data_IF_645309710920
#
_entry.id   IF_645309710920
#
_cell.length_a   1.000
_cell.length_b   1.000
_cell.length_c   1.000
_cell.angle_alpha   90.00
_cell.angle_beta   90.00
_cell.angle_gamma   90.00
#
_symmetry.space_group_name_H-M   'P 1'
#
loop_
_entity.id
_entity.type
_entity.pdbx_description
1 polymer ?
#
# COMPACT_ATOMS: atom_id res chain seq x y z
N UNK A 1 -8.62 -8.27 -21.51
CA UNK A 1 -9.15 -7.81 -20.30
C UNK A 1 -8.99 -9.14 -19.10
N UNK A 2 -8.48 -8.51 -18.31
CA UNK A 2 -8.54 -9.46 -16.90
C UNK A 2 -9.52 -9.53 -16.60
N UNK A 3 -9.33 -11.02 -15.69
CA UNK A 3 -11.00 -11.09 -14.78
C UNK A 3 -11.11 -10.38 -13.59
N UNK A 4 -9.81 -9.33 -12.95
CA UNK A 4 -10.60 -8.34 -12.06
C UNK A 4 -11.30 -7.40 -13.04
N UNK A 5 -10.65 -7.04 -14.32
CA UNK A 5 -11.51 -6.02 -14.65
C UNK A 5 -13.23 -6.04 -15.03
N UNK A 6 -13.26 -7.80 -15.36
CA UNK A 6 -14.54 -8.18 -15.73
C UNK A 6 -15.44 -8.20 -14.69
N UNK A 7 -14.87 -8.82 -13.37
CA UNK A 7 -15.65 -8.29 -12.03
C UNK A 7 -15.91 -6.58 -11.82
N UNK A 8 -15.11 -5.85 -12.28
CA UNK A 8 -15.30 -4.34 -11.88
C UNK A 8 -16.69 -4.35 -12.96
N UNK A 9 -16.72 -4.66 -14.32
CA UNK A 9 -17.74 -4.34 -14.58
C UNK A 9 -18.50 -4.86 -14.57
N UNK A 10 -19.15 -5.58 -13.83
CA UNK A 10 -20.36 -6.65 -13.27
C UNK A 10 -21.08 -4.94 -12.13
N UNK A 11 -20.18 -4.72 -11.18
CA UNK A 11 -20.37 -3.80 -10.20
C UNK A 11 -21.15 -2.42 -10.58
N UNK A 12 -21.94 -1.80 -10.39
CA UNK A 12 -23.22 -0.29 -10.61
C UNK A 12 -21.68 0.34 -10.16
N UNK A 13 -21.61 1.37 -11.27
CA UNK A 13 -20.77 2.38 -10.88
C UNK A 13 -20.99 3.31 -9.55
N UNK A 14 -19.39 3.70 -8.91
CA UNK A 14 -19.42 3.99 -7.41
C UNK A 14 -19.98 5.46 -7.58
N UNK A 15 -21.21 6.28 -7.00
CA UNK A 15 -21.88 7.37 -6.92
C UNK A 15 -20.45 9.05 -6.38
N UNK A 16 -19.74 8.50 -5.33
CA UNK A 16 -18.90 8.74 -5.05
C UNK A 16 -16.75 8.49 -4.76
N UNK A 17 -16.65 8.18 -3.54
CA UNK A 17 -15.36 7.92 -3.34
C UNK A 17 -15.62 6.25 -2.96
N UNK A 18 -14.80 5.27 -3.70
CA UNK A 18 -14.81 3.69 -3.73
C UNK A 18 -15.13 3.60 -1.88
N UNK A 19 -14.34 4.12 -1.30
CA UNK A 19 -14.62 4.17 0.10
C UNK A 19 -16.07 4.80 1.32
N UNK A 20 -16.84 5.41 0.19
CA UNK A 20 -17.87 6.33 0.37
C UNK A 20 -17.23 7.27 1.70
N UNK A 21 -17.94 8.26 2.65
CA UNK A 21 -18.04 8.83 3.62
C UNK A 21 -16.94 8.29 4.98
N UNK A 22 -16.08 9.03 5.33
CA UNK A 22 -16.22 8.81 7.24
C UNK A 22 -17.26 8.51 8.21
N UNK A 23 -18.21 9.94 7.70
CA UNK A 23 -19.19 9.66 8.75
C UNK A 23 -20.20 8.48 8.33
N UNK A 24 -20.18 8.26 6.91
CA UNK A 24 -21.62 7.20 6.79
C UNK A 24 -20.81 5.93 7.74
N UNK A 25 -21.55 5.40 8.84
CA UNK A 25 -21.70 4.13 9.81
C UNK A 25 -21.09 4.48 10.83
N UNK A 26 -20.09 5.71 10.99
CA UNK A 26 -19.16 6.11 12.06
C UNK A 26 -19.67 5.75 13.56
N UNK A 27 -20.42 5.59 13.50
CA UNK A 27 -20.93 5.21 15.17
C UNK A 27 -20.85 3.92 15.56
N UNK A 28 -21.19 3.07 14.25
CA UNK A 28 -21.30 1.77 14.18
C UNK A 28 -19.89 1.27 14.27
N UNK A 29 -18.90 1.59 13.08
CA UNK A 29 -17.39 1.28 13.54
C UNK A 29 -16.73 1.85 14.76
N UNK A 30 -17.30 2.88 15.35
CA UNK A 30 -17.02 2.84 16.97
C UNK A 30 -17.37 1.52 17.68
N UNK A 31 -18.36 1.25 17.86
CA UNK A 31 -19.09 0.24 18.88
C UNK A 31 -18.26 -1.13 18.21
N UNK A 32 -17.89 -1.33 16.77
CA UNK A 32 -16.96 -2.49 16.35
C UNK A 32 -16.00 -2.63 16.57
N UNK A 33 -15.21 -1.23 16.74
CA UNK A 33 -13.46 -1.26 16.71
C UNK A 33 -13.48 -1.84 18.50
N UNK A 34 -14.76 -1.18 19.10
CA UNK A 34 -14.56 -1.51 20.87
C UNK A 34 -14.80 -3.05 21.23
N UNK A 35 -15.30 -3.53 20.54
CA UNK A 35 -15.56 -5.05 20.46
C UNK A 35 -14.39 -6.06 19.49
N UNK A 36 -13.96 -5.52 18.75
CA UNK A 36 -12.42 -5.87 18.01
C UNK A 36 -11.90 -6.42 19.45
N UNK A 37 -11.31 -5.21 20.42
CA UNK A 37 -10.68 -4.78 21.23
C UNK A 37 -10.66 -5.95 22.13
N UNK A 38 -11.54 -5.69 22.60
CA UNK A 38 -12.34 -6.68 23.56
C UNK A 38 -11.53 -8.32 23.35
N UNK A 39 -12.44 -8.69 22.23
CA UNK A 39 -12.12 -10.24 21.39
C UNK A 39 -10.58 -10.45 21.72
N UNK A 40 -9.76 -9.43 21.29
CA UNK A 40 -8.28 -9.71 21.32
C UNK A 40 -7.70 -9.28 22.74
N UNK A 41 -8.45 -9.03 23.19
CA UNK A 41 -8.02 -9.12 24.70
C UNK A 41 -8.23 -10.46 25.81
N UNK A 42 -9.48 -11.08 25.20
CA UNK A 42 -10.02 -11.85 26.00
C UNK A 42 -10.06 -13.42 24.97
N UNK A 43 -9.46 -13.45 23.90
CA UNK A 43 -8.97 -14.35 23.50
C UNK A 43 -8.00 -15.11 22.80
N UNK A 44 -7.14 -15.78 22.97
CA UNK A 44 -5.66 -16.23 22.57
C UNK A 44 -6.25 -18.22 21.79
N UNK A 45 -5.22 -18.55 20.51
CA UNK A 45 -4.99 -17.39 19.89
C UNK A 45 -6.10 -16.66 18.81
N UNK A 46 -5.39 -15.58 18.58
CA UNK A 46 -6.63 -14.15 17.83
C UNK A 46 -6.22 -14.14 16.46
N UNK A 47 -6.88 -14.03 15.15
CA UNK A 47 -6.58 -13.51 14.12
C UNK A 47 -7.53 -12.60 13.80
N UNK A 48 -7.24 -11.49 13.44
CA UNK A 48 -8.29 -10.57 12.72
C UNK A 48 -7.56 -10.32 11.18
N UNK A 49 -8.33 -10.62 10.06
CA UNK A 49 -8.01 -10.75 8.64
C UNK A 49 -8.90 -9.41 7.92
N UNK A 50 -8.64 -8.72 7.04
CA UNK A 50 -9.27 -7.80 5.87
C UNK A 50 -9.49 -8.09 4.34
N UNK A 51 -10.35 -8.51 4.09
CA UNK A 51 -10.79 -8.40 2.74
C UNK A 51 -10.42 -7.44 1.87
N UNK A 52 -9.21 -7.77 0.78
CA UNK A 52 -9.38 -6.45 -0.25
C UNK A 52 -9.82 -7.05 -1.29
N UNK A 53 -10.17 -5.89 -2.49
CA UNK A 53 -10.73 -5.95 -3.68
C UNK A 53 -10.26 -7.17 -4.73
N UNK A 54 -8.99 -7.07 -4.22
CA UNK A 54 -8.01 -7.92 -4.99
C UNK A 54 -7.49 -9.31 -4.28
N UNK A 55 -8.00 -9.59 -3.31
CA UNK A 55 -7.95 -10.58 -2.26
C UNK A 55 -9.37 -11.35 -3.36
N UNK A 56 -10.50 -10.60 -2.82
CA UNK A 56 -12.17 -11.03 -3.13
C UNK A 56 -11.98 -11.82 -4.74
N UNK A 57 -11.30 -10.83 -5.84
CA UNK A 57 -10.88 -10.92 -6.74
C UNK A 57 -10.18 -12.29 -7.21
N UNK A 58 -9.01 -12.86 -6.68
CA UNK A 58 -8.58 -14.19 -6.27
C UNK A 58 -9.02 -14.69 -5.72
N UNK A 59 -9.71 -14.96 -4.76
CA UNK A 59 -10.46 -16.32 -4.09
C UNK A 59 -12.35 -16.90 -4.99
N UNK A 60 -12.69 -15.45 -5.85
CA UNK A 60 -13.74 -15.70 -6.96
C UNK A 60 -13.13 -16.55 -8.08
N UNK A 61 -11.85 -16.34 -8.37
CA UNK A 61 -11.16 -16.55 -9.76
C UNK A 61 -10.89 -18.19 -9.40
N UNK A 62 -10.33 -18.33 -7.98
CA UNK A 62 -10.47 -19.60 -7.26
C UNK A 62 -10.87 -20.85 -7.38
N UNK A 63 -12.62 -20.17 -6.67
CA UNK A 63 -13.92 -20.84 -7.10
C UNK A 63 -14.36 -20.49 -8.17
N UNK A 64 -14.15 -19.60 -9.20
CA UNK A 64 -14.38 -19.87 -11.13
C UNK A 64 -13.48 -20.75 -11.50
N UNK A 65 -12.75 -21.27 -11.12
CA UNK A 65 -11.63 -21.97 -11.54
C UNK A 65 -10.72 -21.62 -12.92
N UNK A 66 -10.73 -19.70 -12.62
CA UNK A 66 -10.02 -18.98 -13.83
C UNK A 66 -8.95 -18.03 -13.22
N UNK A 67 -7.76 -19.03 -12.31
CA UNK A 67 -6.59 -18.23 -11.24
C UNK A 67 -5.80 -17.73 -12.63
N UNK A 68 -5.31 -18.60 -13.90
CA UNK A 68 -4.32 -17.61 -14.81
C UNK A 68 -4.98 -16.92 -15.56
N UNK A 69 -6.35 -16.17 -15.42
CA UNK A 69 -6.88 -14.91 -16.04
C UNK A 69 -6.37 -13.81 -14.53
N UNK A 70 -5.67 -13.71 -14.39
CA UNK A 70 -5.24 -13.14 -12.90
C UNK A 70 -3.84 -12.37 -13.17
N UNK A 71 -3.49 -11.13 -13.41
CA UNK A 71 -2.17 -10.68 -13.27
C UNK A 71 -1.61 -10.79 -11.88
N UNK A 72 0.03 -11.39 -12.17
CA UNK A 72 0.50 -11.47 -10.85
C UNK A 72 1.81 -10.24 -11.14
N UNK A 73 2.12 -9.46 -12.20
CA UNK A 73 3.00 -8.77 -12.06
C UNK A 73 3.52 -7.68 -10.76
N UNK A 74 4.39 -7.03 -10.55
CA UNK A 74 5.11 -6.31 -9.98
C UNK A 74 5.03 -4.56 -10.19
N UNK A 75 3.86 -4.88 -11.42
CA UNK A 75 3.12 -3.19 -11.69
C UNK A 75 4.29 -2.33 -12.38
N UNK A 76 4.20 -0.39 -11.88
CA UNK A 76 5.37 0.09 -12.76
C UNK A 76 6.11 0.21 -11.97
N UNK A 77 7.69 0.70 -12.39
CA UNK A 77 8.66 1.21 -11.37
C UNK A 77 8.65 2.68 -11.90
N UNK A 78 7.04 3.34 -11.33
CA UNK A 78 6.65 4.70 -11.04
C UNK A 78 6.40 5.45 -10.10
N UNK A 79 6.79 6.33 -8.79
CA UNK A 79 6.31 7.26 -7.94
C UNK A 79 4.74 7.92 -8.37
N UNK A 80 4.94 7.42 -9.88
CA UNK A 80 3.19 8.15 -10.15
C UNK A 80 2.02 7.51 -10.79
N UNK A 81 2.60 6.15 -10.61
CA UNK A 81 1.29 5.12 -11.49
C UNK A 81 1.06 5.00 -9.70
N UNK A 82 -0.30 4.50 -9.71
CA UNK A 82 -1.06 3.95 -8.36
C UNK A 82 -1.04 2.21 -9.11
N UNK A 83 -0.89 1.26 -7.97
CA UNK A 83 -1.18 0.32 -8.46
C UNK A 83 -0.73 -1.12 -7.09
N UNK A 84 -1.53 -2.32 -7.06
CA UNK A 84 -1.60 -2.70 -6.59
C UNK A 84 -1.90 -4.60 -7.09
N UNK A 85 -1.37 -5.57 -6.26
CA UNK A 85 -1.83 -6.83 -6.43
C UNK A 85 -1.23 -7.37 -5.12
N UNK A 86 -2.18 -8.67 -4.86
CA UNK A 86 -2.02 -9.43 -3.88
C UNK A 86 -0.56 -10.46 -3.66
N UNK A 87 0.38 -10.07 -4.22
CA UNK A 87 1.38 -10.99 -4.05
C UNK A 87 1.35 -12.14 -3.93
N UNK A 88 0.73 -12.74 -4.12
CA UNK A 88 0.95 -14.33 -3.97
C UNK A 88 0.00 -15.10 -5.43
N UNK A 89 0.64 -16.09 -5.89
CA UNK A 89 0.30 -16.77 -7.19
C UNK A 89 -0.96 -17.92 -6.41
N UNK A 90 -1.49 -18.54 -8.06
CA UNK A 90 -2.35 -19.44 -7.52
C UNK A 90 -1.83 -21.10 -6.96
N UNK A 91 -0.56 -20.97 -6.45
CA UNK A 91 -0.37 -22.06 -5.47
C UNK A 91 -0.62 -21.83 -4.16
N UNK A 92 -1.25 -20.19 -4.11
CA UNK A 92 -1.39 -19.88 -2.12
C UNK A 92 -2.59 -20.15 -2.10
N UNK A 93 -3.75 -20.03 -3.50
CA UNK A 93 -5.08 -20.40 -3.20
C UNK A 93 -5.92 -20.87 -1.95
N UNK A 94 -5.65 -21.84 -1.73
CA UNK A 94 -6.17 -22.78 -0.68
C UNK A 94 -5.67 -22.35 0.35
N UNK A 95 -4.30 -21.74 0.83
CA UNK A 95 -4.40 -21.53 1.92
C UNK A 95 -4.41 -20.13 2.03
N UNK A 96 -4.74 -19.17 1.16
CA UNK A 96 -5.63 -18.00 1.87
C UNK A 96 -6.78 -18.33 1.97
N UNK A 97 -7.70 -19.00 1.00
CA UNK A 97 -9.10 -19.50 1.29
C UNK A 97 -9.38 -20.07 3.06
N UNK A 98 -8.99 -21.11 3.02
CA UNK A 98 -8.34 -21.20 4.62
C UNK A 98 -8.30 -20.33 5.48
N UNK A 99 -6.97 -19.63 5.47
CA UNK A 99 -7.09 -18.11 6.44
C UNK A 99 -8.64 -17.58 6.42
N UNK A 100 -9.17 -17.30 5.67
CA UNK A 100 -10.40 -16.73 5.59
C UNK A 100 -11.35 -17.16 6.20
N UNK A 101 -11.51 -18.25 6.21
CA UNK A 101 -12.55 -19.40 6.47
C UNK A 101 -12.29 -19.78 7.98
N UNK A 102 -11.21 -19.58 8.30
CA UNK A 102 -10.90 -19.85 9.92
C UNK A 102 -10.51 -18.85 10.63
N UNK A 103 -10.19 -17.68 10.22
CA UNK A 103 -9.87 -16.64 11.04
C UNK A 103 -11.17 -16.11 12.31
N UNK A 104 -10.30 -15.64 13.17
CA UNK A 104 -11.83 -15.88 14.70
C UNK A 104 -12.78 -14.20 14.11
N UNK A 105 -12.09 -13.49 13.56
CA UNK A 105 -12.52 -11.84 13.11
C UNK A 105 -12.39 -11.83 11.63
N UNK A 106 -13.30 -11.69 10.65
CA UNK A 106 -12.87 -11.21 9.12
C UNK A 106 -13.75 -9.85 8.89
N UNK A 107 -12.89 -8.94 8.65
CA UNK A 107 -13.72 -7.57 7.94
C UNK A 107 -13.62 -7.49 6.41
N UNK A 108 -15.09 -7.60 5.90
CA UNK A 108 -15.15 -8.23 4.84
C UNK A 108 -14.94 -7.27 3.70
N UNK A 109 -15.00 -5.62 4.14
CA UNK A 109 -14.72 -4.58 3.19
C UNK A 109 -15.70 -3.50 2.61
N UNK A 110 -17.05 -4.41 3.02
CA UNK A 110 -17.80 -4.10 2.06
C UNK A 110 -18.45 -2.83 2.18
N UNK A 111 -17.36 -1.75 2.64
CA UNK A 111 -17.59 -0.18 2.52
C UNK A 111 -16.82 0.13 1.39
N UNK A 112 -15.90 -0.82 1.04
CA UNK A 112 -15.78 -0.73 -0.61
C UNK A 112 -16.17 -0.83 -1.48
N UNK A 113 -16.11 -0.22 -2.76
CA UNK A 113 -17.40 -0.51 -3.54
C UNK A 113 -17.13 -2.00 -4.26
N UNK A 114 -16.34 -2.09 -4.63
CA UNK A 114 -16.37 -3.47 -5.19
C UNK A 114 -16.44 -4.91 -4.45
N UNK A 115 -16.09 -4.75 -2.88
CA UNK A 115 -16.56 -5.73 -2.14
C UNK A 115 -18.24 -5.78 -1.69
N UNK A 116 -18.69 -4.83 -1.94
CA UNK A 116 -19.84 -4.54 -1.39
C UNK A 116 -21.05 -5.31 -2.80
N UNK A 117 -20.20 -5.41 -3.71
CA UNK A 117 -21.02 -5.90 -4.70
C UNK A 117 -20.87 -7.48 -5.09
N UNK A 118 -19.39 -7.74 -4.84
CA UNK A 118 -19.16 -9.35 -4.65
C UNK A 118 -18.49 -10.13 -3.87
N UNK A 119 -18.77 -9.54 -2.53
CA UNK A 119 -18.65 -10.86 -1.19
C UNK A 119 -19.43 -12.03 -0.83
N UNK A 120 -21.40 -10.96 -1.60
CA UNK A 120 -22.17 -12.03 -1.83
C UNK A 120 -21.69 -13.29 -2.27
N UNK A 121 -21.08 -13.20 -3.85
CA UNK A 121 -20.81 -14.00 -4.69
C UNK A 121 -19.89 -15.38 -4.23
N UNK A 122 -18.59 -14.73 -2.50
CA UNK A 122 -17.81 -15.74 -2.60
C UNK A 122 -18.32 -16.38 -1.60
N UNK A 123 -18.42 -18.08 -1.98
CA UNK A 123 -18.59 -19.05 -0.97
C UNK A 123 -17.15 -19.00 0.08
N UNK A 124 -17.50 -19.03 1.58
CA UNK A 124 -16.67 -19.57 2.51
C UNK A 124 -17.51 -20.44 3.62
N UNK A 125 -16.68 -21.19 3.93
CA UNK A 125 -17.18 -22.37 5.16
C UNK A 125 -16.12 -22.14 5.70
N UNK A 126 -17.72 -21.10 7.02
CA UNK A 126 -16.91 -20.31 8.57
C UNK A 126 -17.55 -20.91 9.48
N UNK A 127 -16.51 -21.72 10.75
CA UNK A 127 -17.14 -22.51 11.87
C UNK A 127 -17.98 -21.58 12.76
N UNK A 128 -19.09 -22.10 13.49
CA UNK A 128 -20.05 -21.34 14.26
C UNK A 128 -18.97 -20.47 15.12
N UNK A 129 -19.56 -19.60 15.65
CA UNK A 129 -18.44 -18.62 16.53
C UNK A 129 -17.49 -17.46 16.03
N UNK A 130 -17.05 -17.62 14.43
CA UNK A 130 -16.44 -16.99 13.39
C UNK A 130 -16.78 -16.00 13.42
N UNK A 131 -16.52 -14.86 13.40
CA UNK A 131 -16.78 -13.27 13.56
C UNK A 131 -17.07 -12.45 12.05
N UNK A 132 -17.57 -11.27 11.71
CA UNK A 132 -17.39 -10.66 10.64
C UNK A 132 -18.16 -9.25 10.86
N UNK A 133 -18.09 -8.58 10.59
CA UNK A 133 -18.59 -6.75 10.98
C UNK A 133 -20.02 -6.97 10.13
N UNK A 134 -21.20 -6.94 11.35
CA UNK A 134 -22.45 -7.35 10.96
C UNK A 134 -23.27 -6.52 10.15
N UNK A 135 -22.51 -5.20 9.27
CA UNK A 135 -23.07 -4.50 8.58
C UNK A 135 -21.99 -3.69 7.61
N UNK A 136 -22.08 -3.37 6.21
CA UNK A 136 -21.43 -2.69 5.79
C UNK A 136 -20.75 -1.27 6.30
N UNK A 137 -21.75 -0.28 7.03
CA UNK A 137 -21.28 0.70 7.79
C UNK A 137 -20.69 0.13 9.01
N UNK A 138 -20.23 -1.02 9.52
CA UNK A 138 -19.45 -1.64 10.35
C UNK A 138 -18.06 -1.66 9.48
N UNK A 139 -18.20 -2.36 8.38
CA UNK A 139 -16.96 -2.45 7.75
C UNK A 139 -15.97 -1.74 7.49
N UNK A 140 -14.82 -1.50 7.08
CA UNK A 140 -13.38 -0.71 7.13
C UNK A 140 -13.30 -0.63 8.84
N UNK A 141 -13.18 -1.23 9.42
CA UNK A 141 -12.97 -1.20 10.63
C UNK A 141 -11.67 -1.09 11.30
N UNK A 142 -10.64 -1.65 10.65
CA UNK A 142 -9.36 -1.21 11.01
C UNK A 142 -8.65 -0.23 10.96
N UNK A 143 -9.66 0.96 10.02
CA UNK A 143 -9.15 2.16 10.32
C UNK A 143 -9.87 2.80 11.48
N UNK A 144 -11.13 2.74 12.08
CA UNK A 144 -11.59 3.43 12.86
C UNK A 144 -10.90 2.98 14.61
N UNK A 145 -10.42 1.67 13.96
CA UNK A 145 -10.01 0.80 15.25
C UNK A 145 -8.42 1.24 15.55
N UNK A 146 -7.65 1.49 14.63
CA UNK A 146 -6.20 2.23 15.07
C UNK A 146 -6.71 3.51 15.10
N UNK A 147 -7.33 4.63 14.74
CA UNK A 147 -7.50 5.57 15.36
C UNK A 147 -7.98 5.57 16.77
N UNK A 148 -8.53 4.97 17.21
CA UNK A 148 -9.30 4.81 18.70
C UNK A 148 -9.16 4.13 19.56
N UNK A 149 -8.52 2.58 19.18
CA UNK A 149 -8.23 1.56 19.90
C UNK A 149 -7.53 1.05 19.62
N UNK A 150 -6.51 1.06 18.92
CA UNK A 150 -4.96 0.73 18.75
C UNK A 150 -4.09 1.46 19.84
N UNK A 151 -3.98 2.35 20.56
CA UNK A 151 -2.91 2.90 21.34
C UNK A 151 -3.17 2.49 22.59
N UNK A 152 -4.44 2.20 23.00
CA UNK A 152 -5.20 1.85 24.36
C UNK A 152 -5.09 -0.10 24.45
N UNK A 153 -4.74 -0.45 23.49
CA UNK A 153 -4.53 -1.64 23.25
C UNK A 153 -3.62 -2.52 23.50
N UNK A 154 -2.70 -1.55 22.76
CA UNK A 154 -1.33 -2.17 22.53
C UNK A 154 -0.70 -1.89 24.22
N UNK A 155 -1.07 -0.77 25.17
CA UNK A 155 -0.77 -0.36 26.24
C UNK A 155 -0.09 -1.35 27.59
N UNK A 156 1.47 -1.26 27.52
CA UNK A 156 1.66 -2.66 28.22
C UNK A 156 2.22 -3.95 27.78
N UNK A 157 1.45 -3.46 26.23
CA UNK A 157 2.02 -5.15 25.76
C UNK A 157 3.26 -4.97 24.95
N UNK A 158 3.62 -6.41 24.66
CA UNK A 158 4.94 -6.54 23.54
C UNK A 158 4.36 -7.04 21.91
N UNK A 159 4.50 -6.03 21.33
CA UNK A 159 3.94 -5.78 19.92
C UNK A 159 4.77 -6.04 18.99
N UNK A 160 4.66 -6.94 17.97
CA UNK A 160 5.44 -6.85 16.80
C UNK A 160 5.20 -6.14 15.26
N UNK A 161 5.78 -5.39 14.75
CA UNK A 161 5.55 -4.98 13.19
C UNK A 161 6.33 -5.49 12.87
N UNK A 162 5.60 -6.24 11.26
CA UNK A 162 6.18 -6.93 10.73
C UNK A 162 5.73 -6.25 8.98
N UNK A 163 6.48 -6.03 8.30
CA UNK A 163 6.55 -5.52 6.70
C UNK A 163 7.35 -4.98 6.50
N UNK A 164 7.08 -4.66 4.93
CA UNK A 164 8.70 -3.94 4.14
C UNK A 164 8.85 -2.57 4.87
N UNK A 165 8.22 -1.29 5.35
CA UNK A 165 7.98 -0.54 5.70
C UNK A 165 8.64 -0.43 7.06
N UNK A 166 8.72 -1.51 7.42
CA UNK A 166 8.88 -2.01 9.22
C UNK A 166 10.42 -1.00 9.89
N UNK A 167 11.23 -1.62 9.21
CA UNK A 167 12.38 -0.67 9.54
C UNK A 167 12.16 1.14 9.39
N UNK A 168 11.84 1.40 8.37
CA UNK A 168 10.91 2.77 8.22
C UNK A 168 10.22 3.10 9.22
N UNK A 169 9.28 2.41 9.92
CA UNK A 169 8.54 2.63 10.70
C UNK A 169 9.67 3.15 12.48
N UNK A 170 10.53 2.37 11.97
CA UNK A 170 11.75 2.02 13.32
C UNK A 170 12.07 3.28 13.53
N UNK A 171 12.64 3.77 12.56
CA UNK A 171 13.49 4.97 12.60
C UNK A 171 12.74 6.30 12.53
N UNK A 172 11.66 6.02 11.88
CA UNK A 172 10.62 7.23 11.92
C UNK A 172 10.51 7.78 13.56
N UNK A 173 9.99 6.38 14.72
CA UNK A 173 9.48 6.32 15.94
C UNK A 173 10.69 7.14 16.81
N UNK A 174 11.58 7.41 16.22
CA UNK A 174 12.98 8.02 17.00
C UNK A 174 13.29 8.88 16.94
N UNK A 175 12.41 9.93 16.02
CA UNK A 175 12.74 11.41 15.68
C UNK A 175 11.13 12.32 16.05
N UNK A 176 11.94 13.68 16.34
CA UNK A 176 10.28 14.06 17.56
C UNK A 176 9.57 14.72 16.71
N UNK A 177 9.44 14.64 15.36
CA UNK A 177 8.59 15.01 14.62
C UNK A 177 7.51 13.60 14.47
N UNK A 178 8.16 12.69 14.31
CA UNK A 178 7.79 11.64 14.59
C UNK A 178 6.53 11.93 15.72
N UNK A 179 7.37 11.81 16.97
CA UNK A 179 6.86 11.85 18.36
C UNK A 179 5.44 12.53 18.40
N UNK A 180 5.84 13.61 18.48
CA UNK A 180 4.74 14.75 17.92
C UNK A 180 3.65 14.67 17.29
N UNK A 181 3.87 13.89 15.88
CA UNK A 181 2.30 13.73 15.11
C UNK A 181 1.64 12.39 15.08
N UNK A 182 2.18 11.90 15.91
CA UNK A 182 1.46 10.38 16.16
C UNK A 182 1.09 10.43 17.64
N UNK A 183 1.60 11.47 18.73
CA UNK A 183 1.14 11.13 20.13
C UNK A 183 -0.45 10.72 20.22
N UNK A 184 -0.99 11.20 19.17
CA UNK A 184 -2.85 10.60 19.83
C UNK A 184 -2.99 9.08 19.21
N UNK A 185 -1.97 8.46 18.42
CA UNK A 185 -2.09 7.13 17.81
C UNK A 185 -1.21 6.16 18.54
N UNK A 186 0.16 6.81 18.99
CA UNK A 186 1.23 6.03 18.95
C UNK A 186 1.15 4.84 20.34
N UNK A 187 1.47 4.00 20.57
CA UNK A 187 1.41 3.57 21.70
C UNK A 187 2.50 3.41 22.85
N UNK A 188 3.11 4.97 23.55
CA UNK A 188 4.42 4.80 23.81
C UNK A 188 4.81 3.78 24.76
N UNK A 189 3.60 3.56 25.77
CA UNK A 189 3.90 2.68 26.80
C UNK A 189 3.73 0.85 26.50
N UNK A 190 3.56 0.78 25.05
CA UNK A 190 3.98 -0.24 25.00
C UNK A 190 5.70 -1.11 24.19
N UNK A 191 6.20 -2.48 24.61
CA UNK A 191 7.29 -2.56 23.89
C UNK A 191 6.95 -2.97 22.58
N UNK A 192 7.65 -2.68 21.74
CA UNK A 192 7.85 -2.18 20.39
C UNK A 192 9.09 -3.03 19.88
N UNK A 193 8.75 -3.71 18.72
CA UNK A 193 9.80 -4.69 18.22
C UNK A 193 9.19 -4.60 16.55
N UNK A 194 10.36 -4.50 15.84
CA UNK A 194 9.88 -4.29 14.20
C UNK A 194 11.15 -5.43 13.38
N UNK A 195 10.14 -5.92 12.03
CA UNK A 195 11.19 -7.12 11.92
C UNK A 195 10.68 -6.52 9.88
N UNK A 196 11.83 -5.51 9.20
CA UNK A 196 11.25 -5.48 7.90
C UNK A 196 11.85 -7.25 7.78
N UNK A 197 10.64 -7.62 6.71
CA UNK A 197 11.10 -9.07 6.03
C UNK A 197 11.98 -8.78 4.50
N UNK A 198 12.54 -10.21 4.36
CA UNK A 198 13.71 -10.18 3.55
C UNK A 198 13.04 -9.62 2.43
N UNK A 199 14.24 -9.36 1.64
CA UNK A 199 13.88 -8.40 0.38
C UNK A 199 12.64 -7.37 0.21
N UNK A 200 12.93 -6.91 1.29
CA UNK A 200 11.80 -6.07 1.68
C UNK A 200 10.58 -6.06 1.35
N UNK A 201 10.07 -7.36 1.23
CA UNK A 201 9.00 -7.90 0.66
C UNK A 201 8.53 -8.20 -0.71
N UNK A 202 9.17 -8.20 -1.28
CA UNK A 202 9.96 -8.37 -2.57
C UNK A 202 9.71 -9.96 -2.88
N UNK A 203 9.20 -10.39 -4.00
CA UNK A 203 9.44 -11.78 -4.50
C UNK A 203 8.58 -12.67 -3.01
N UNK A 204 7.24 -12.26 -2.80
CA UNK A 204 6.65 -12.72 -1.78
C UNK A 204 6.43 -14.08 -1.92
N UNK A 205 5.79 -13.98 -3.12
CA UNK A 205 5.28 -15.45 -3.74
C UNK A 205 6.38 -16.65 -3.25
N UNK A 206 7.39 -16.48 -3.89
CA UNK A 206 8.42 -17.16 -3.75
C UNK A 206 8.77 -17.50 -2.18
N UNK A 207 8.75 -16.87 -1.43
CA UNK A 207 9.70 -16.85 0.11
C UNK A 207 8.67 -17.03 0.93
N UNK A 208 7.43 -17.27 0.57
CA UNK A 208 6.45 -17.06 1.79
C UNK A 208 6.60 -17.26 2.89
N UNK A 209 7.02 -18.90 3.29
CA UNK A 209 7.66 -20.34 4.01
C UNK A 209 8.57 -19.63 4.52
N UNK A 210 9.39 -18.98 4.06
CA UNK A 210 10.88 -18.58 4.51
C UNK A 210 10.39 -17.21 5.70
N UNK A 211 9.51 -16.38 4.83
CA UNK A 211 9.23 -15.20 6.05
C UNK A 211 8.22 -15.62 7.25
N UNK A 212 7.22 -16.79 6.90
CA UNK A 212 6.68 -17.69 8.26
C UNK A 212 7.75 -17.69 9.09
N UNK A 213 9.10 -18.43 8.66
CA UNK A 213 9.87 -18.76 9.34
C UNK A 213 10.99 -17.89 9.70
N UNK A 214 11.03 -17.00 9.58
CA UNK A 214 11.64 -15.32 10.07
C UNK A 214 10.78 -15.06 11.08
N UNK A 215 9.81 -14.72 10.92
CA UNK A 215 8.48 -14.00 11.93
C UNK A 215 8.42 -14.97 12.88
N UNK A 216 8.52 -16.33 13.09
CA UNK A 216 8.29 -17.49 14.06
C UNK A 216 9.65 -16.93 15.08
N UNK A 217 10.73 -16.92 14.88
CA UNK A 217 11.75 -16.79 15.38
C UNK A 217 11.60 -15.06 15.90
N UNK A 218 11.46 -14.30 15.11
CA UNK A 218 11.08 -12.69 15.58
C UNK A 218 10.27 -12.69 16.76
N UNK A 219 8.55 -13.41 16.38
CA UNK A 219 8.00 -13.59 17.61
C UNK A 219 8.41 -14.32 19.27
N UNK A 220 9.46 -15.15 18.67
CA UNK A 220 9.84 -16.36 20.00
C UNK A 220 10.75 -15.29 20.62
N UNK A 221 12.31 -14.85 20.09
CA UNK A 221 13.23 -13.97 20.33
C UNK A 221 12.85 -13.12 21.67
N UNK A 222 11.17 -12.34 20.84
CA UNK A 222 10.79 -10.85 21.79
C UNK A 222 9.99 -11.25 22.41
N UNK A 223 9.18 -12.27 22.60
CA UNK A 223 7.71 -12.84 23.21
C UNK A 223 7.15 -12.09 22.96
N UNK A 224 6.82 -11.49 21.55
CA UNK A 224 5.28 -10.74 20.90
C UNK A 224 4.30 -11.74 21.35
N UNK A 225 3.36 -10.73 21.89
CA UNK A 225 2.01 -11.10 22.60
C UNK A 225 1.15 -10.76 21.22
N UNK A 226 1.32 -9.75 20.47
CA UNK A 226 0.01 -9.47 19.06
C UNK A 226 1.24 -8.98 18.15
N UNK A 227 1.12 -9.60 16.99
CA UNK A 227 2.05 -9.26 15.83
C UNK A 227 1.10 -9.01 14.44
N UNK A 228 1.42 -7.42 13.97
CA UNK A 228 0.92 -6.50 13.13
C UNK A 228 1.74 -6.58 11.75
N UNK A 229 1.04 -7.20 10.67
CA UNK A 229 1.57 -8.03 9.68
C UNK A 229 1.00 -6.96 8.38
N UNK A 230 2.16 -6.45 7.71
CA UNK A 230 1.73 -5.80 6.42
C UNK A 230 2.77 -6.31 5.38
N UNK A 231 1.82 -7.23 5.04
CA UNK A 231 2.51 -8.24 3.83
C UNK A 231 1.58 -8.68 2.62
N UNK A 232 0.54 -7.63 2.10
CA UNK A 232 -0.50 -8.15 1.27
C UNK A 232 -1.42 -9.38 1.82
N UNK A 233 -1.54 -10.10 0.71
CA UNK A 233 -2.26 -11.23 0.57
C UNK A 233 -1.41 -12.38 1.28
N UNK A 234 -0.07 -12.54 1.70
CA UNK A 234 0.83 -13.30 2.31
C UNK A 234 0.60 -13.08 3.93
N UNK A 235 -0.13 -11.73 4.21
CA UNK A 235 -0.28 -11.54 5.71
C UNK A 235 -1.38 -11.98 6.42
N UNK A 236 -2.46 -12.62 5.56
CA UNK A 236 -3.69 -13.34 5.64
C UNK A 236 -3.10 -14.47 5.87
N UNK A 237 -2.40 -14.95 5.29
CA UNK A 237 -2.14 -16.63 4.96
C UNK A 237 -1.33 -16.63 6.54
N UNK A 238 -0.34 -15.88 6.65
CA UNK A 238 0.95 -16.35 7.49
C UNK A 238 0.39 -15.60 9.00
N UNK A 239 -0.74 -14.71 9.26
CA UNK A 239 -1.67 -14.14 10.17
C UNK A 239 -1.94 -15.11 11.03
N UNK A 240 -2.93 -16.07 9.68
CA UNK A 240 -3.67 -17.15 10.45
C UNK A 240 -2.52 -18.34 11.37
N UNK A 241 -1.94 -18.77 10.17
CA UNK A 241 -0.90 -19.73 10.72
C UNK A 241 -0.03 -19.56 11.83
N UNK A 242 0.71 -17.94 11.95
CA UNK A 242 1.11 -17.85 13.31
C UNK A 242 0.64 -17.67 14.31
N UNK A 243 -0.70 -17.50 14.19
CA UNK A 243 -1.62 -16.98 15.53
C UNK A 243 -2.00 -18.70 15.88
N UNK A 244 -2.19 -19.89 15.27
CA UNK A 244 -2.28 -20.64 15.75
C UNK A 244 -0.81 -21.90 16.12
N UNK A 245 -0.22 -21.34 15.53
CA UNK A 245 1.23 -21.84 16.11
C UNK A 245 1.85 -21.38 17.02
N UNK A 246 1.86 -19.82 17.35
CA UNK A 246 2.42 -19.40 18.17
C UNK A 246 1.93 -19.24 19.90
N UNK A 247 -0.32 -19.20 19.37
CA UNK A 247 -0.93 -19.18 19.79
C UNK A 247 -0.89 -17.43 20.57
N UNK A 248 -0.76 -16.59 19.97
CA UNK A 248 -0.22 -15.04 19.43
C UNK A 248 -1.65 -14.22 19.28
N UNK A 249 -1.75 -13.04 19.45
CA UNK A 249 -2.85 -12.31 18.48
C UNK A 249 -2.16 -12.28 17.15
N UNK A 250 -2.78 -11.84 16.29
CA UNK A 250 -2.18 -11.93 14.41
C UNK A 250 -3.26 -10.43 14.32
N UNK A 251 -2.55 -9.67 13.36
CA UNK A 251 -3.30 -8.54 12.88
C UNK A 251 -3.28 -8.10 11.46
N UNK A 252 -3.62 -8.85 10.57
CA UNK A 252 -4.02 -7.92 9.05
C UNK A 252 -3.89 -6.12 9.14
N UNK A 253 -2.69 -5.68 9.47
CA UNK A 253 -2.21 -4.27 9.69
C UNK A 253 -2.31 -3.48 7.94
N UNK A 254 -1.63 -4.25 7.07
CA UNK A 254 -1.69 -3.85 5.71
C UNK A 254 -1.31 -2.39 5.56
N UNK A 255 -1.93 -1.72 4.70
CA UNK A 255 -1.83 -0.24 4.69
C UNK A 255 -1.94 0.66 6.05
N UNK A 256 -2.25 0.35 7.34
CA UNK A 256 -2.19 1.14 8.47
C UNK A 256 -0.86 1.36 8.72
N UNK A 257 0.63 0.49 8.77
CA UNK A 257 1.66 0.39 8.21
C UNK A 257 1.84 1.49 7.49
N UNK A 258 1.34 2.06 6.79
CA UNK A 258 1.56 3.26 5.55
C UNK A 258 0.78 4.41 6.14
N UNK A 259 0.03 4.12 6.89
CA UNK A 259 -0.63 5.50 7.49
C UNK A 259 0.05 6.23 8.96
N UNK A 260 1.15 5.11 9.77
CA UNK A 260 1.45 5.22 10.87
C UNK A 260 3.03 5.76 10.34
N UNK A 261 3.46 5.00 8.73
CA UNK A 261 5.12 5.72 8.36
C UNK A 261 4.92 6.88 7.60
N UNK A 262 3.44 7.27 7.52
CA UNK A 262 3.06 8.57 6.05
C UNK A 262 3.92 8.10 4.79
N UNK A 263 3.60 6.91 4.71
CA UNK A 263 4.21 6.32 3.50
C UNK A 263 3.48 6.77 1.54
N UNK A 264 3.75 7.81 0.76
CA UNK A 264 3.50 7.46 -0.26
C UNK A 264 3.10 6.68 -1.55
N UNK A 265 3.97 5.39 -0.59
CA UNK A 265 4.40 4.17 -1.83
C UNK A 265 4.41 3.33 -0.77
N UNK A 266 4.07 1.93 -1.54
CA UNK A 266 3.97 0.59 -0.93
C UNK A 266 5.57 -0.14 -0.33
N UNK A 267 6.14 0.16 0.79
CA UNK A 267 7.75 -0.54 0.72
C UNK A 267 8.23 -1.77 -0.08
N UNK A 268 7.62 -2.29 -0.53
CA UNK A 268 8.03 -3.45 -1.37
C UNK A 268 8.07 -3.14 -2.65
N UNK A 269 7.49 -1.64 -3.43
CA UNK A 269 6.85 -1.06 -4.34
C UNK A 269 7.60 0.21 -4.55
N UNK A 270 7.71 0.59 -6.08
CA UNK A 270 8.02 2.30 -6.17
C UNK A 270 6.73 2.77 -6.58
N UNK A 271 5.50 2.01 -6.97
CA UNK A 271 4.61 2.36 -7.33
C UNK A 271 3.70 2.97 -6.47
N UNK A 272 2.67 4.39 -6.83
CA UNK A 272 2.09 4.49 -6.01
C UNK A 272 1.04 3.88 -4.86
N UNK A 273 0.98 3.85 -3.82
CA UNK A 273 -0.17 3.28 -3.01
C UNK A 273 -1.58 3.43 -3.75
N UNK A 274 -2.64 2.31 -4.42
CA UNK A 274 -3.53 3.41 -4.63
C UNK A 274 -4.89 3.46 -3.39
N UNK A 275 -4.76 3.48 -2.36
CA UNK A 275 -5.54 3.66 -1.19
C UNK A 275 -4.15 4.19 -0.19
N UNK A 276 -4.73 5.52 0.25
CA UNK A 276 -3.59 6.36 1.51
C UNK A 276 -4.67 6.89 2.66
N UNK A 277 -4.37 5.45 3.59
CA UNK A 277 -5.19 6.30 5.07
C UNK A 277 -3.84 7.20 5.88
N UNK A 278 -4.85 7.83 6.20
CA UNK A 278 -4.30 9.08 7.17
C UNK A 278 -4.60 9.38 8.48
N UNK A 279 -2.88 9.71 9.01
CA UNK A 279 -3.25 9.55 10.52
C UNK A 279 -2.60 10.89 11.03
N UNK A 280 -1.65 11.53 10.85
CA UNK A 280 -0.59 12.64 10.67
C UNK A 280 0.38 12.88 9.65
N UNK A 281 0.99 13.94 9.54
CA UNK A 281 1.87 14.33 8.12
C UNK A 281 3.82 13.83 9.20
N UNK A 282 4.20 13.27 8.18
CA UNK A 282 6.12 13.80 8.34
C UNK A 282 6.61 14.50 7.53
N UNK A 283 7.19 15.73 8.10
CA UNK A 283 8.05 16.19 6.59
C UNK A 283 8.90 15.67 5.50
N UNK A 284 8.98 16.03 4.98
CA UNK A 284 9.37 15.57 3.38
C UNK A 284 11.01 14.45 3.79
N UNK A 285 11.59 15.93 4.29
CA UNK A 285 13.17 16.04 4.68
C UNK A 285 13.30 14.52 5.58
N UNK A 286 12.73 14.40 6.44
CA UNK A 286 12.68 13.80 7.82
C UNK A 286 12.21 12.15 7.14
N UNK A 287 11.36 12.08 6.81
CA UNK A 287 10.53 10.94 5.65
C UNK A 287 11.77 9.99 5.10
N UNK A 288 11.82 10.91 4.02
CA UNK A 288 13.34 11.07 2.91
C UNK A 288 14.66 10.12 3.69
N UNK A 289 15.01 10.94 4.72
CA UNK A 289 15.73 10.70 6.14
C UNK A 289 15.96 9.35 6.03
N UNK A 290 14.59 8.90 7.29
CA UNK A 290 14.66 7.61 7.34
C UNK A 290 14.29 6.40 5.87
N UNK A 291 13.98 6.48 5.09
CA UNK A 291 13.73 5.75 3.84
C UNK A 291 15.23 5.52 3.25
N UNK A 292 16.14 6.18 3.20
CA UNK A 292 17.24 6.47 2.66
C UNK A 292 18.30 4.97 3.42
N UNK A 293 17.86 5.49 4.69
CA UNK A 293 18.61 4.18 6.02
C UNK A 293 18.15 2.99 5.87
N UNK A 294 16.72 3.01 5.88
CA UNK A 294 15.65 1.83 6.03
C UNK A 294 15.66 0.99 5.01
N UNK A 295 16.43 1.30 3.47
CA UNK A 295 16.40 0.96 2.26
C UNK A 295 17.76 1.78 1.32
N UNK A 296 18.62 0.87 2.30
CA UNK A 296 20.13 1.15 1.91
C UNK A 296 20.43 0.86 0.33
N UNK A 297 20.15 0.45 -0.16
CA UNK A 297 20.14 -0.80 -1.68
C UNK A 297 19.39 0.01 -2.72
N UNK A 298 18.61 1.01 -2.64
CA UNK A 298 17.25 1.69 -3.87
C UNK A 298 18.50 2.06 -4.72
N UNK A 299 18.40 1.79 -6.18
CA UNK A 299 18.97 2.75 -6.97
C UNK A 299 18.29 4.25 -6.86
N UNK A 300 19.47 5.16 -7.88
CA UNK A 300 18.93 6.21 -7.88
C UNK A 300 17.53 7.01 -8.78
N UNK A 301 17.11 6.12 -9.42
CA UNK A 301 15.49 6.02 -10.03
C UNK A 301 14.42 5.87 -9.10
N UNK A 302 14.95 4.52 -8.04
CA UNK A 302 13.99 4.10 -7.28
C UNK A 302 13.65 5.04 -6.20
N UNK A 303 15.08 5.84 -5.50
CA UNK A 303 15.03 6.83 -4.56
C UNK A 303 13.78 8.09 -5.65
N UNK A 304 14.22 8.01 -6.47
CA UNK A 304 13.05 9.52 -6.35
C UNK A 304 11.97 8.93 -7.16
N UNK A 305 11.60 7.58 -7.50
CA UNK A 305 9.90 7.37 -7.60
C UNK A 305 9.79 7.31 -6.10
N UNK A 306 9.91 6.87 -5.29
CA UNK A 306 9.79 6.81 -3.53
C UNK A 306 9.67 8.32 -3.53
N UNK A 307 10.48 9.04 -3.89
CA UNK A 307 10.41 10.83 -3.10
C UNK A 307 9.22 11.49 -4.11
N UNK A 308 9.00 10.84 -5.55
CA UNK A 308 7.78 11.36 -6.22
C UNK A 308 6.46 11.13 -5.71
N UNK A 309 6.76 9.98 -5.08
CA UNK A 309 4.99 8.83 -4.48
C UNK A 309 5.19 9.65 -2.94
N UNK A 310 5.64 10.26 -2.16
CA UNK A 310 5.78 10.82 -0.95
C UNK A 310 5.67 12.50 -1.42
N UNK A 311 6.10 13.29 -2.71
CA UNK A 311 5.32 14.49 -2.77
C UNK A 311 3.78 14.42 -3.37
N UNK A 312 3.13 13.35 -3.97
CA UNK A 312 1.98 13.22 -4.14
C UNK A 312 1.46 12.77 -3.24
N UNK A 313 1.68 12.20 -2.34
CA UNK A 313 0.53 12.24 -1.03
C UNK A 313 0.37 13.33 -0.35
N UNK A 314 1.11 14.24 -0.27
CA UNK A 314 0.51 15.49 0.08
C UNK A 314 -0.49 16.36 -0.80
N UNK A 315 -0.70 15.48 -1.63
CA UNK A 315 -1.80 16.22 -2.51
C UNK A 315 -3.48 15.68 -2.69
N UNK A 316 -3.18 14.42 -1.88
CA UNK A 316 -4.42 13.30 -1.71
C UNK A 316 -5.42 14.10 -0.53
N UNK A 317 -6.60 13.76 -0.95
CA UNK A 317 -7.45 14.40 0.47
C UNK A 317 -6.99 13.47 1.84
N UNK A 318 -7.12 14.39 2.62
CA UNK A 318 -6.56 13.89 3.96
C UNK A 318 -7.67 14.21 4.62
N UNK A 319 -7.96 12.98 5.63
CA UNK A 319 -9.00 13.15 6.43
C UNK A 319 -8.50 11.53 7.62
N UNK A 320 -8.25 12.34 9.18
CA UNK A 320 -7.58 11.50 10.54
C UNK A 320 -8.64 10.54 9.82
N UNK A 321 -7.85 9.10 10.18
CA UNK A 321 -8.33 7.72 10.56
C UNK A 321 -9.37 7.20 9.38
N UNK A 322 -8.90 8.38 7.95
CA UNK A 322 -9.98 7.65 7.02
C UNK A 322 -8.49 7.25 5.58
N UNK A 323 -9.64 6.97 4.58
CA UNK A 323 -8.87 6.78 3.20
C UNK A 323 -9.18 6.97 2.12
N UNK A 324 -8.80 7.44 1.27
CA UNK A 324 -8.85 8.01 -0.39
C UNK A 324 -8.09 6.75 -1.01
N UNK A 325 -8.57 6.98 -2.43
CA UNK A 325 -7.91 6.47 -3.49
C UNK A 325 -6.94 7.64 -4.13
N UNK A 326 -5.67 6.77 -4.89
CA UNK A 326 -4.57 7.89 -5.15
C UNK A 326 -4.67 8.57 -6.54
N UNK A 327 -6.19 8.47 -7.11
CA UNK A 327 -6.39 9.50 -7.85
C UNK A 327 -7.60 11.21 -6.76
N UNK A 328 -8.20 10.98 -5.46
CA UNK A 328 -8.90 11.75 -5.57
C UNK A 328 -7.92 12.67 -4.52
N UNK A 329 -7.66 13.87 -5.61
CA UNK A 329 -6.75 14.58 -5.11
C UNK A 329 -7.26 15.94 -4.68
N UNK A 330 -6.99 17.09 -3.03
CA UNK A 330 -6.91 17.91 -2.92
C UNK A 330 -6.15 19.14 -2.70
N UNK A 331 -5.94 19.75 -3.55
CA UNK A 331 -5.44 20.93 -3.28
C UNK A 331 -5.60 22.36 -2.72
N UNK A 332 -6.15 22.12 -1.59
CA UNK A 332 -6.74 23.04 -0.74
C UNK A 332 -5.40 23.92 -0.31
N UNK A 333 -5.10 25.09 0.59
CA UNK A 333 -3.92 25.74 1.04
C UNK A 333 -2.85 24.49 1.63
N UNK A 334 -3.08 24.03 2.99
CA UNK A 334 -2.24 23.11 3.32
C UNK A 334 -1.67 22.38 3.09
N UNK A 335 -2.51 21.37 1.97
CA UNK A 335 -1.90 20.18 1.10
C UNK A 335 -1.10 20.70 0.35
N UNK A 336 -1.36 21.84 -0.46
CA UNK A 336 -0.10 22.66 -1.09
C UNK A 336 1.02 23.36 -0.59
N UNK A 337 0.98 24.00 0.55
CA UNK A 337 2.10 24.17 1.30
C UNK A 337 2.81 23.11 1.66
N UNK A 338 2.50 22.32 2.23
CA UNK A 338 3.49 20.82 2.77
C UNK A 338 3.86 20.11 1.28
N UNK A 339 3.22 20.38 0.05
CA UNK A 339 3.68 19.95 -1.15
C UNK A 339 4.59 20.92 -1.63
N UNK A 340 4.84 22.34 -1.38
CA UNK A 340 5.67 23.08 -1.83
C UNK A 340 7.02 22.80 -1.12
N UNK A 341 6.72 22.98 0.47
CA UNK A 341 7.88 23.28 1.43
C UNK A 341 9.14 21.86 1.13
N UNK A 342 8.24 20.25 0.67
CA UNK A 342 8.65 19.21 0.16
C UNK A 342 9.56 18.88 -0.96
N UNK A 343 8.81 19.93 -2.00
CA UNK A 343 9.36 20.22 -3.13
C UNK A 343 10.81 21.03 -3.47
N UNK A 344 10.78 22.21 -2.39
CA UNK A 344 11.97 22.77 -2.48
C UNK A 344 13.49 21.65 -1.40
N UNK A 345 12.97 20.96 -0.86
CA UNK A 345 13.47 20.04 -0.31
C UNK A 345 14.40 18.80 -1.51
N UNK A 346 13.38 18.16 -2.03
CA UNK A 346 13.55 17.23 -3.33
C UNK A 346 14.60 17.72 -3.99
N UNK A 347 14.10 19.39 -4.39
CA UNK A 347 14.97 19.87 -5.73
C UNK A 347 16.70 19.90 -4.55
N UNK A 348 16.52 20.11 -3.73
CA UNK A 348 17.63 20.60 -2.96
C UNK A 348 18.37 19.02 -3.08
N UNK A 349 18.09 18.31 -2.11
CA UNK A 349 18.69 16.95 -2.29
C UNK A 349 18.99 16.05 -3.15
N UNK A 350 18.08 15.71 -4.61
CA UNK A 350 18.17 14.91 -5.36
C UNK A 350 18.63 15.68 -6.54
N UNK A 351 18.75 16.88 -6.90
CA UNK A 351 19.24 17.40 -7.92
C UNK A 351 20.18 16.96 -8.56
N UNK A 352 21.08 16.31 -8.09
CA UNK A 352 22.08 15.26 -8.87
C UNK A 352 21.84 13.93 -9.60
N UNK A 353 20.67 13.30 -8.96
CA UNK A 353 20.07 12.18 -9.89
C UNK A 353 19.27 12.74 -10.70
N UNK A 354 18.88 13.86 -10.84
CA UNK A 354 17.51 14.12 -12.07
C UNK A 354 18.61 13.58 -13.64
N UNK A 355 19.26 13.60 -13.40
CA UNK A 355 20.37 13.30 -14.84
C UNK A 355 21.45 11.94 -14.83
N UNK A 356 20.80 11.17 -13.72
CA UNK A 356 22.31 10.15 -13.69
C UNK A 356 21.99 8.75 -14.18
N UNK A 357 20.95 8.33 -15.13
CA UNK A 357 20.59 7.53 -15.70
C UNK A 357 19.57 7.96 -16.82
N UNK A 358 19.06 6.66 -17.70
CA UNK A 358 18.04 6.95 -18.60
C UNK A 358 16.51 7.09 -17.54
N UNK A 359 16.87 5.97 -16.88
CA UNK A 359 15.73 5.56 -15.67
C UNK A 359 15.47 7.04 -14.81
N UNK A 360 16.10 7.17 -14.20
CA UNK A 360 16.28 8.75 -13.31
C UNK A 360 15.47 9.64 -14.20
N UNK A 361 15.86 9.95 -15.83
CA UNK A 361 15.19 10.62 -16.79
C UNK A 361 13.49 10.43 -16.63
N UNK A 362 13.04 9.38 -17.03
CA UNK A 362 12.14 8.85 -17.10
C UNK A 362 11.47 9.15 -15.79
N UNK A 363 11.47 8.57 -14.53
CA UNK A 363 10.86 8.99 -13.77
C UNK A 363 10.65 9.86 -13.29
N UNK A 364 11.78 11.38 -13.37
CA UNK A 364 11.65 12.47 -13.51
C UNK A 364 10.78 13.48 -14.81
N UNK A 365 10.49 12.76 -16.11
CA UNK A 365 9.94 13.50 -16.69
C UNK A 365 8.09 12.98 -16.39
N UNK A 366 7.91 11.72 -15.68
CA UNK A 366 6.73 11.65 -15.27
C UNK A 366 6.21 12.36 -14.11
N UNK A 367 7.01 12.85 -13.35
CA UNK A 367 6.77 13.53 -12.05
C UNK A 367 6.78 14.68 -12.53
N UNK A 368 7.61 15.80 -13.77
CA UNK A 368 7.45 17.05 -14.07
C UNK A 368 5.67 16.81 -15.14
N UNK A 369 5.50 15.89 -15.52
CA UNK A 369 4.53 15.84 -16.49
C UNK A 369 2.97 16.01 -15.52
N UNK A 370 2.86 14.84 -14.37
CA UNK A 370 1.94 15.77 -13.59
C UNK A 370 1.81 17.10 -12.96
N UNK A 371 2.90 17.27 -12.69
CA UNK A 371 3.37 18.87 -12.23
C UNK A 371 2.99 19.82 -12.99
N UNK A 372 3.20 19.58 -14.33
CA UNK A 372 2.71 20.47 -15.51
C UNK A 372 0.52 20.20 -15.49
N UNK A 373 0.46 19.28 -15.62
CA UNK A 373 -0.89 18.95 -15.79
C UNK A 373 -1.54 19.50 -14.71
N UNK A 374 -1.19 19.98 -13.26
CA UNK A 374 -2.25 19.88 -12.41
C UNK A 374 -1.61 21.81 -11.78
N UNK A 375 -0.64 22.33 -12.61
CA UNK A 375 0.15 23.60 -12.39
C UNK A 375 1.02 23.91 -11.29
N UNK A 376 1.17 23.00 -10.60
CA UNK A 376 1.65 22.63 -9.05
C UNK A 376 3.58 23.57 -9.58
N UNK A 377 3.80 22.99 -10.10
CA UNK A 377 5.23 23.59 -9.83
C UNK A 377 6.17 24.49 -11.75
N UNK A 378 6.31 25.28 -11.55
CA UNK A 378 7.09 26.26 -12.97
C UNK A 378 7.91 25.36 -13.75
N UNK A 379 8.64 24.64 -13.34
CA UNK A 379 9.38 23.15 -13.99
C UNK A 379 8.62 22.68 -14.80
N UNK A 380 7.10 21.81 -13.59
CA UNK A 380 6.57 20.87 -14.64
C UNK A 380 5.58 21.67 -15.70
N UNK A 381 5.31 23.15 -15.42
CA UNK A 381 4.60 23.75 -16.80
C UNK A 381 5.16 24.38 -17.40
N UNK A 382 6.59 24.26 -17.48
CA UNK A 382 7.60 24.67 -18.24
C UNK A 382 7.57 23.32 -19.14
N UNK A 383 7.75 21.80 -18.79
CA UNK A 383 8.35 20.76 -18.54
C UNK A 383 6.79 20.38 -20.24
N UNK A 384 5.77 21.04 -19.70
CA UNK A 384 4.54 20.65 -20.43
C UNK A 384 4.44 20.95 -21.58
N UNK A 385 4.59 22.09 -21.24
CA UNK A 385 4.96 23.22 -22.69
C UNK A 385 5.50 22.52 -23.71
N UNK A 386 6.88 22.09 -23.61
CA UNK A 386 7.69 21.79 -23.96
C UNK A 386 7.82 20.60 -24.92
N UNK A 387 6.67 19.80 -24.06
CA UNK A 387 6.57 18.28 -24.02
C UNK A 387 5.62 18.55 -25.44
N UNK A 388 4.09 19.56 -25.25
CA UNK A 388 3.23 19.88 -26.09
C UNK A 388 3.68 20.04 -27.58
N UNK A 389 4.44 21.26 -27.37
CA UNK A 389 5.52 21.63 -28.33
C UNK A 389 6.01 20.44 -29.32
N UNK A 390 6.63 20.08 -28.76
CA UNK A 390 7.25 19.05 -29.12
C UNK A 390 6.07 17.53 -30.05
N UNK A 391 5.16 17.34 -29.17
CA UNK A 391 4.04 16.72 -29.97
C UNK A 391 3.37 17.33 -31.58
N UNK A 392 3.12 18.44 -31.25
CA UNK A 392 2.91 19.57 -32.21
C UNK A 392 3.68 19.66 -33.72
N UNK A 393 4.94 19.30 -33.09
CA UNK A 393 6.20 19.81 -34.42
C UNK A 393 5.97 17.90 -35.13
N UNK A 394 6.02 17.17 -34.08
CA UNK A 394 5.93 15.43 -34.72
C UNK A 394 4.84 15.62 -35.78
N UNK A 395 3.63 15.89 -35.52
CA UNK A 395 1.99 16.09 -36.27
C UNK A 395 2.32 17.08 -37.33
N UNK A 396 2.79 17.93 -37.60
CA UNK A 396 2.96 18.73 -38.66
C UNK A 396 4.25 18.79 -39.60
N UNK A 397 5.19 18.01 -38.89
CA UNK A 397 6.71 17.89 -39.41
C UNK A 397 6.76 16.08 -39.89
N UNK A 398 6.27 15.10 -40.10
CA UNK A 398 6.40 13.66 -40.10
C UNK A 398 7.35 13.38 -40.46
N UNK A 399 8.51 14.04 -41.19
CA UNK A 399 9.48 13.83 -41.62
C UNK A 399 11.11 13.87 -40.93
N UNK A 400 10.40 14.98 -40.02
CA UNK A 400 11.94 15.65 -39.65
C UNK A 400 12.86 14.67 -38.91
N UNK A 401 12.60 14.05 -38.32
CA UNK A 401 13.18 12.80 -37.48
C UNK A 401 13.71 11.59 -37.57
N UNK A 402 13.38 11.36 -39.04
CA UNK A 402 14.06 10.22 -39.85
C UNK A 402 15.28 9.83 -40.54
N UNK A 403 15.86 11.29 -40.32
CA UNK A 403 17.69 11.98 -40.86
C UNK A 403 18.39 11.25 -39.88
N UNK A 404 18.34 10.44 -38.60
CA UNK A 404 19.30 10.54 -37.10
C UNK A 404 19.18 9.28 -36.69
N UNK A 405 18.79 8.05 -37.52
CA UNK A 405 19.02 6.67 -37.07
C UNK A 405 19.63 6.02 -38.45
N UNK A 406 20.60 6.81 -39.31
CA UNK A 406 21.71 6.17 -40.11
C UNK A 406 23.16 6.09 -39.67
N UNK A 407 23.31 6.22 -38.37
CA UNK A 407 24.65 6.30 -38.49
C UNK A 407 24.47 5.27 -36.88
N UNK A 408 24.35 4.30 -37.03
CA UNK A 408 24.36 3.61 -35.58
C UNK A 408 23.98 1.32 -36.46
N UNK A 409 24.74 1.59 -37.53
CA UNK A 409 24.81 0.06 -37.67
C UNK A 409 25.59 -0.56 -36.97
N UNK A 410 25.04 -1.46 -36.01
CA UNK A 410 25.92 -2.24 -35.34
C UNK A 410 25.49 -3.51 -34.91
N UNK A 411 25.09 -4.43 -35.55
CA UNK A 411 24.57 -5.79 -35.21
C UNK A 411 23.15 -5.78 -34.76
N UNK A 412 22.56 -6.97 -34.20
CA UNK A 412 22.27 -7.69 -35.25
C UNK A 412 21.21 -9.19 -34.80
N UNK A 413 20.61 -10.15 -35.70
CA UNK A 413 20.02 -10.94 -34.29
C UNK A 413 18.31 -10.35 -34.69
N UNK A 414 17.63 -10.50 -35.48
CA UNK A 414 17.10 -11.80 -35.83
C UNK A 414 15.37 -12.36 -34.94
N UNK A 415 15.20 -11.70 -35.29
CA UNK A 415 13.33 -12.37 -35.75
C UNK A 415 12.82 -13.34 -36.38
N UNK A 416 13.01 -14.58 -36.43
CA UNK A 416 11.59 -15.61 -37.09
C UNK A 416 11.33 -16.22 -35.96
N UNK A 417 10.20 -16.69 -35.65
CA UNK A 417 8.82 -16.66 -36.81
C UNK A 417 8.42 -18.40 -36.29
N UNK A 418 7.19 -18.27 -35.96
CA UNK A 418 6.55 -19.43 -35.50
C UNK A 418 6.34 -20.49 -36.14
N UNK A 419 6.12 -21.79 -35.83
CA UNK A 419 5.78 -22.90 -35.97
C UNK A 419 5.25 -24.18 -34.12
#
# INVERSE_FOLDING_TARGET
>A
MTFYEELLQSCLRPSGSVFGKKEDGYGARIGEAKLLSNLMRARRPFCFLRMGDMELAYLLAEQEQGLDRIEFADGPRSGTQGYTNPGLSAKHARRLRRAYERADYVDFHEGNWPNEHLVSRLILERPPGSRRNPTKEASLVFLTWTEKEFKEYCKYRRIGFAGAEARLLELLSQTPEFKLGAADYWPEEAEIFYHQVRADGRDLDANLDLVKEDLRQFVEAHAVDTLFLSLGGGAKILGYELSRELGICCFDFGAMLRALTYSGCDGNRLARSPHSPFLFRIPFGVYMGALEKAFPNLTPAEVLAKAHGQLLLELLKKEIGWTSVSWEFDFSRENMSAFREGFQEYRRRYRKLFRASSATRMERAGFLHFCGTHRLTWEGRLFLMAFRTKALIRRCVPRFLFRRSALDNGTGLASDGAA
#
